data_IF_793296640358
#
_entry.id   IF_793296640358
#
_cell.length_a   1.000
_cell.length_b   1.000
_cell.length_c   1.000
_cell.angle_alpha   90.00
_cell.angle_beta   90.00
_cell.angle_gamma   90.00
#
_symmetry.space_group_name_H-M   'P 1'
#
loop_
_entity.id
_entity.type
_entity.pdbx_description
1 polymer ?
#
# COMPACT_ATOMS: atom_id res chain seq x y z
N UNK A 1 -14.70 -15.44 -1.08
CA UNK A 1 -15.04 -15.76 0.35
C UNK A 1 -14.68 -16.44 1.08
N UNK A 2 -14.75 -17.91 0.25
CA UNK A 2 -13.78 -18.91 1.10
C UNK A 2 -12.34 -18.91 1.28
N UNK A 3 -11.48 -18.30 0.07
CA UNK A 3 -10.22 -18.46 0.34
C UNK A 3 -10.08 -17.57 0.96
N UNK A 4 -10.32 -16.20 1.03
CA UNK A 4 -10.66 -14.72 2.41
C UNK A 4 -10.67 -15.38 3.55
N UNK A 5 -11.84 -16.73 4.20
CA UNK A 5 -11.68 -17.48 5.17
C UNK A 5 -10.17 -18.26 5.23
N UNK A 6 -10.05 -18.57 4.44
CA UNK A 6 -8.88 -19.60 4.61
C UNK A 6 -7.64 -18.84 4.78
N UNK A 7 -7.06 -17.63 3.92
CA UNK A 7 -6.21 -16.55 4.44
C UNK A 7 -6.71 -15.74 5.95
N UNK A 8 -7.50 -16.14 6.69
CA UNK A 8 -8.04 -15.78 8.07
C UNK A 8 -8.05 -13.83 8.19
N UNK A 9 -9.06 -13.52 7.01
CA UNK A 9 -9.55 -12.31 6.81
C UNK A 9 -11.01 -11.99 7.16
N UNK A 10 -11.66 -13.38 6.53
CA UNK A 10 -12.97 -13.26 7.17
C UNK A 10 -13.12 -15.00 7.74
N UNK A 11 -13.98 -15.24 8.69
CA UNK A 11 -14.03 -16.54 9.18
C UNK A 11 -15.44 -16.52 8.26
N UNK A 12 -15.56 -17.97 8.38
CA UNK A 12 -17.11 -18.48 8.42
C UNK A 12 -17.50 -18.84 8.96
N UNK A 13 -19.20 -18.51 9.21
CA UNK A 13 -20.23 -19.40 10.17
C UNK A 13 -20.99 -20.21 9.56
N UNK A 14 -21.94 -20.66 10.31
CA UNK A 14 -22.87 -21.79 9.71
C UNK A 14 -23.43 -20.60 8.54
N UNK A 15 -24.27 -21.63 7.82
CA UNK A 15 -24.99 -21.36 6.37
C UNK A 15 -24.28 -20.07 5.23
N UNK A 16 -22.92 -20.36 5.16
CA UNK A 16 -22.35 -19.49 4.11
C UNK A 16 -21.92 -17.93 4.71
N UNK A 17 -22.52 -17.84 6.09
CA UNK A 17 -22.35 -17.05 6.92
C UNK A 17 -20.91 -16.27 6.78
N UNK A 18 -20.37 -14.93 6.49
CA UNK A 18 -18.68 -14.49 6.74
C UNK A 18 -18.66 -13.50 7.73
N UNK A 19 -17.79 -13.56 9.25
CA UNK A 19 -17.53 -12.37 9.78
C UNK A 19 -16.22 -11.72 9.73
N UNK A 20 -15.72 -10.17 9.87
CA UNK A 20 -14.53 -10.03 9.90
C UNK A 20 -14.12 -10.48 10.53
N UNK A 21 -12.48 -10.95 10.68
CA UNK A 21 -11.35 -11.77 11.97
C UNK A 21 -10.68 -9.65 12.05
N UNK A 22 -9.89 -10.16 13.15
CA UNK A 22 -9.10 -8.60 13.35
C UNK A 22 -8.20 -8.14 12.25
N UNK A 23 -7.83 -9.75 11.27
CA UNK A 23 -6.88 -9.16 9.83
C UNK A 23 -7.83 -8.21 9.13
N UNK A 24 -9.03 -8.96 8.98
CA UNK A 24 -9.92 -8.52 8.25
C UNK A 24 -10.45 -6.84 8.31
N UNK A 25 -10.52 -6.59 9.68
CA UNK A 25 -10.90 -5.29 10.45
C UNK A 25 -10.15 -4.33 10.07
N UNK A 26 -8.37 -4.82 10.03
CA UNK A 26 -7.72 -3.66 9.92
C UNK A 26 -7.56 -3.42 7.95
N UNK A 27 -8.18 -4.01 7.67
CA UNK A 27 -8.94 -3.90 5.69
C UNK A 27 -9.74 -2.98 5.55
N UNK A 28 -10.73 -2.25 6.76
CA UNK A 28 -11.85 -1.55 6.73
C UNK A 28 -11.30 -0.02 6.63
N UNK A 29 -11.94 0.73 5.69
CA UNK A 29 -11.73 2.31 5.66
C UNK A 29 -12.26 2.50 6.82
N UNK A 30 -10.64 3.60 7.63
CA UNK A 30 -10.84 4.27 8.84
C UNK A 30 -10.13 3.63 10.06
N UNK A 31 -9.64 1.77 9.33
CA UNK A 31 -8.69 1.69 10.61
C UNK A 31 -7.43 1.72 10.62
N UNK A 32 -7.22 1.75 12.08
CA UNK A 32 -5.80 2.07 12.12
C UNK A 32 -4.82 1.39 11.36
N UNK A 33 -3.66 2.44 11.13
CA UNK A 33 -2.22 1.83 10.33
C UNK A 33 -2.82 1.82 8.87
N UNK A 34 -1.80 1.57 7.83
CA UNK A 34 -2.04 1.67 6.03
C UNK A 34 -2.00 0.00 5.44
N UNK A 35 -2.70 -0.87 6.54
CA UNK A 35 -2.68 -2.37 5.72
C UNK A 35 -3.80 -1.85 4.73
N UNK A 36 -4.86 -1.26 4.95
CA UNK A 36 -6.13 -0.99 3.48
C UNK A 36 -5.14 -0.34 2.61
N UNK A 37 -4.42 1.29 2.51
CA UNK A 37 -3.54 1.52 1.84
C UNK A 37 -2.89 0.87 0.66
N UNK A 38 -1.86 -0.19 1.75
CA UNK A 38 -0.86 -0.87 0.79
C UNK A 38 -1.31 -1.67 0.21
N UNK A 39 -2.57 -2.26 0.61
CA UNK A 39 -3.50 -3.59 -0.15
C UNK A 39 -3.62 -2.86 -1.61
N UNK A 40 -4.28 -1.88 -1.27
CA UNK A 40 -5.07 -0.72 -2.75
C UNK A 40 -3.68 -0.60 -3.44
N UNK A 41 -2.75 0.13 -3.27
CA UNK A 41 -1.71 0.60 -3.61
C UNK A 41 -0.61 -0.57 -4.27
N UNK A 42 -0.49 -1.69 -3.69
CA UNK A 42 0.09 -2.70 -4.81
C UNK A 42 -0.46 -3.54 -5.50
N UNK A 43 -1.72 -3.31 -5.33
CA UNK A 43 -2.89 -4.23 -5.91
C UNK A 43 -3.35 -3.52 -7.35
N UNK A 44 -2.79 -1.95 -7.37
CA UNK A 44 -3.41 -1.31 -8.51
C UNK A 44 -2.79 -1.47 -9.59
N UNK A 45 -3.51 -0.93 -10.65
CA UNK A 45 -3.23 -1.57 -12.44
C UNK A 45 -2.02 -0.47 -11.87
N UNK A 46 -1.39 0.76 -12.08
CA UNK A 46 -0.96 1.16 -12.06
C UNK A 46 0.63 1.00 -11.28
N UNK A 47 0.72 0.29 -10.34
CA UNK A 47 1.74 -0.29 -9.85
C UNK A 47 1.92 -1.50 -9.72
N UNK A 48 1.01 -2.52 -10.15
CA UNK A 48 1.32 -3.92 -10.30
C UNK A 48 1.89 -4.36 -11.57
N UNK A 49 1.97 -3.70 -12.58
CA UNK A 49 2.76 -4.02 -13.77
C UNK A 49 4.48 -3.30 -13.52
N UNK A 50 4.59 -2.57 -13.03
CA UNK A 50 5.95 -2.43 -12.88
C UNK A 50 6.84 -3.60 -12.09
N UNK A 51 6.03 -4.50 -11.30
CA UNK A 51 6.93 -5.75 -11.14
C UNK A 51 7.17 -7.10 -11.63
N UNK A 52 6.46 -7.00 -13.31
CA UNK A 52 6.39 -7.63 -14.57
C UNK A 52 8.04 -7.04 -15.51
N UNK A 53 8.29 -6.16 -14.83
CA UNK A 53 9.72 -5.44 -15.49
C UNK A 53 10.83 -5.30 -14.65
N UNK A 54 11.30 -6.28 -13.33
CA UNK A 54 12.13 -6.10 -12.50
C UNK A 54 13.10 -6.84 -13.24
N UNK A 55 13.49 -7.96 -14.30
CA UNK A 55 14.52 -8.20 -15.15
C UNK A 55 14.87 -6.54 -15.58
N UNK A 56 14.10 -5.87 -16.55
CA UNK A 56 14.84 -4.66 -16.80
C UNK A 56 15.49 -3.91 -16.12
N UNK A 57 14.88 -3.72 -14.74
CA UNK A 57 15.16 -3.03 -13.77
C UNK A 57 16.64 -3.47 -13.34
N UNK A 58 16.93 -4.36 -13.33
CA UNK A 58 18.52 -5.05 -13.09
C UNK A 58 19.05 -4.83 -13.80
N UNK A 59 18.72 -4.78 -15.07
CA UNK A 59 19.61 -4.79 -16.48
C UNK A 59 20.25 -3.55 -16.71
N UNK A 60 19.21 -2.33 -16.60
CA UNK A 60 19.50 -1.07 -16.88
C UNK A 60 19.48 -0.14 -15.99
N UNK A 61 19.34 -0.40 -14.72
CA UNK A 61 19.12 0.41 -13.29
C UNK A 61 17.89 1.31 -13.60
N UNK A 62 17.21 1.48 -14.84
CA UNK A 62 15.88 2.15 -14.65
C UNK A 62 14.81 1.46 -14.11
N UNK A 63 13.39 2.06 -13.38
CA UNK A 63 12.80 1.63 -12.90
C UNK A 63 11.68 1.01 -13.72
N UNK A 64 11.13 0.08 -13.47
CA UNK A 64 9.93 -0.67 -14.22
C UNK A 64 8.67 -0.36 -14.10
N UNK A 65 8.46 0.47 -13.32
CA UNK A 65 7.78 1.76 -13.21
C UNK A 65 7.97 2.89 -14.33
N UNK A 66 9.06 3.24 -14.55
CA UNK A 66 9.30 4.25 -16.09
C UNK A 66 8.78 3.50 -17.34
N UNK A 67 9.31 2.17 -17.28
CA UNK A 67 9.12 1.43 -18.18
C UNK A 67 7.93 1.36 -18.60
N UNK A 68 7.07 1.08 -17.85
CA UNK A 68 5.47 0.79 -18.18
C UNK A 68 4.64 2.24 -18.06
N UNK A 69 4.79 3.14 -17.73
CA UNK A 69 4.12 4.45 -17.20
C UNK A 69 5.01 5.71 -18.62
N UNK A 70 6.29 5.34 -18.82
CA UNK A 70 6.91 6.25 -19.40
C UNK A 70 7.06 7.74 -18.67
N UNK A 71 7.00 7.57 -17.45
CA UNK A 71 7.55 8.89 -16.39
C UNK A 71 7.88 8.56 -15.07
N UNK A 72 8.55 9.19 -14.26
CA UNK A 72 8.69 8.76 -12.77
C UNK A 72 8.00 8.43 -12.37
N UNK A 73 7.84 7.81 -11.04
CA UNK A 73 6.79 7.97 -10.04
C UNK A 73 6.03 9.09 -9.67
N UNK A 74 7.00 9.75 -8.82
CA UNK A 74 6.58 10.80 -8.23
C UNK A 74 5.77 11.99 -9.60
N UNK A 75 5.84 11.99 -10.32
CA UNK A 75 5.62 12.59 -11.74
C UNK A 75 3.91 12.28 -11.89
N UNK A 76 4.52 10.80 -11.97
CA UNK A 76 2.60 10.09 -12.26
C UNK A 76 1.84 10.76 -11.15
N UNK A 77 2.45 10.52 -9.75
CA UNK A 77 1.56 10.69 -8.54
C UNK A 77 1.12 12.04 -8.21
N UNK A 78 2.22 13.76 -8.89
CA UNK A 78 1.78 14.11 -8.95
C UNK A 78 0.27 14.51 -10.30
N UNK A 79 0.06 13.72 -11.04
CA UNK A 79 -0.96 13.86 -11.85
C UNK A 79 -2.34 13.20 -11.44
N UNK A 80 -1.98 12.37 -10.22
CA UNK A 80 -2.96 11.11 -10.08
C UNK A 80 -3.20 11.28 -8.72
N UNK A 81 -3.94 12.71 -8.26
CA UNK A 81 -3.98 12.70 -6.75
C UNK A 81 -4.65 11.59 -5.58
N UNK A 82 -5.63 10.92 -6.43
CA UNK A 82 -6.38 10.03 -5.26
C UNK A 82 -5.39 8.68 -5.34
N UNK A 83 -4.69 8.20 -6.15
CA UNK A 83 -3.26 7.45 -6.28
C UNK A 83 -2.22 8.22 -5.31
N UNK A 84 -1.82 9.11 -5.22
CA UNK A 84 -0.94 9.85 -4.36
C UNK A 84 -1.63 9.67 -2.80
N UNK A 85 -3.09 10.44 -2.47
CA UNK A 85 -3.20 9.58 -1.16
C UNK A 85 -2.94 8.54 -0.70
N UNK A 86 -3.23 7.26 -0.98
CA UNK A 86 -3.35 6.10 -0.62
C UNK A 86 -1.60 5.63 -0.88
N UNK A 87 -0.76 5.86 -1.67
CA UNK A 87 0.27 5.81 -2.21
C UNK A 87 1.62 6.88 -0.27
N UNK A 88 0.80 7.91 -0.22
CA UNK A 88 0.95 8.38 0.94
C UNK A 88 1.05 7.55 2.45
N UNK A 89 -0.29 7.19 2.40
CA UNK A 89 -0.74 6.62 3.53
C UNK A 89 -0.15 4.95 3.63
N UNK A 90 0.25 4.09 2.33
CA UNK A 90 0.81 3.32 2.42
C UNK A 90 2.06 3.19 2.70
N UNK A 91 2.99 4.54 2.81
CA UNK A 91 4.64 4.79 2.88
C UNK A 91 4.55 5.27 4.84
N UNK A 92 3.52 5.60 5.27
CA UNK A 92 3.79 5.87 6.56
C UNK A 92 2.85 4.51 7.28
N UNK A 93 2.52 3.97 6.72
CA UNK A 93 2.16 2.62 7.53
C UNK A 93 3.30 1.16 7.25
N UNK A 94 4.04 1.60 6.62
CA UNK A 94 5.29 0.37 6.40
C UNK A 94 6.41 1.20 7.42
N UNK A 95 6.87 2.41 7.29
CA UNK A 95 7.78 3.07 8.08
C UNK A 95 8.05 3.33 9.32
N UNK A 96 6.58 2.91 10.01
CA UNK A 96 6.16 3.15 11.02
C UNK A 96 5.80 4.64 11.59
N UNK A 97 5.50 5.28 12.73
CA UNK A 97 5.23 6.49 13.15
C UNK A 97 6.48 7.33 12.37
N UNK A 98 6.33 7.97 11.67
CA UNK A 98 7.61 8.99 11.90
C UNK A 98 7.54 9.91 13.60
N UNK A 99 8.49 9.50 13.82
CA UNK A 99 8.54 9.93 15.61
C UNK A 99 8.41 11.81 15.11
N UNK A 100 7.80 12.77 16.36
CA UNK A 100 7.68 14.02 15.83
C UNK A 100 8.90 14.39 16.06
N UNK A 101 9.36 15.33 15.39
CA UNK A 101 10.80 15.78 15.50
C UNK A 101 10.78 16.54 16.42
N UNK A 102 12.00 15.92 17.06
CA UNK A 102 12.64 16.41 18.98
C UNK A 102 13.04 17.64 18.30
N UNK A 103 12.38 18.92 19.25
CA UNK A 103 12.21 20.12 19.34
C UNK A 103 13.96 20.14 19.25
N UNK A 104 14.76 21.06 18.57
CA UNK A 104 15.87 21.59 18.77
C UNK A 104 16.06 22.16 20.07
N UNK A 105 16.46 21.69 21.01
CA UNK A 105 17.00 22.11 22.22
C UNK A 105 17.87 23.33 22.08
N UNK A 106 17.45 24.51 22.14
CA UNK A 106 18.20 26.14 22.16
C UNK A 106 18.38 25.90 23.81
N UNK A 107 19.23 25.35 24.08
CA UNK A 107 19.95 25.84 25.62
C UNK A 107 20.52 26.82 25.32
N UNK A 108 20.01 27.86 26.00
CA UNK A 108 20.44 29.10 26.07
C UNK A 108 21.12 29.31 27.45
#
# INVERSE_FOLDING_TARGET
MRTLASLGILAERTERRFALTDLGQALTTGAPGSARATLLTVGSDWFDGSFDHIVHSVQTGETGFEKVQGMPVFEYLAQHPDEASLFSETMVGIHGEEPPAAPCSTTR
#
